data_IF_097074709781
#
_entry.id   IF_097074709781
#
_cell.length_a   1.000
_cell.length_b   1.000
_cell.length_c   1.000
_cell.angle_alpha   90.00
_cell.angle_beta   90.00
_cell.angle_gamma   90.00
#
_symmetry.space_group_name_H-M   'P 1'
#
loop_
_entity.id
_entity.type
_entity.pdbx_description
1 polymer ?
#
# COMPACT_ATOMS: atom_id res chain seq x y z
N UNK A 1 13.11 -43.50 -1.79
CA UNK A 1 12.66 -42.86 -0.36
C UNK A 1 13.73 -42.56 0.83
N UNK A 2 13.92 -41.38 1.02
CA UNK A 2 15.30 -41.17 1.72
C UNK A 2 14.70 -41.92 3.44
N UNK A 3 15.75 -42.22 3.89
CA UNK A 3 15.38 -43.12 5.51
C UNK A 3 15.38 -41.46 6.32
N UNK A 4 14.54 -41.95 7.62
CA UNK A 4 14.20 -40.53 8.34
C UNK A 4 15.52 -39.80 9.16
N UNK A 5 16.57 -41.17 9.15
CA UNK A 5 18.00 -40.74 9.52
C UNK A 5 18.60 -39.74 8.38
N UNK A 6 18.49 -39.71 7.27
CA UNK A 6 18.90 -38.79 6.49
C UNK A 6 18.68 -37.76 5.98
N UNK A 7 17.27 -37.88 6.14
CA UNK A 7 16.50 -36.18 6.67
C UNK A 7 16.99 -35.45 7.60
N UNK A 8 17.52 -36.33 8.63
CA UNK A 8 18.06 -35.44 10.25
C UNK A 8 19.48 -34.78 9.90
N UNK A 9 20.63 -35.76 8.68
CA UNK A 9 21.36 -35.58 8.75
C UNK A 9 21.97 -34.36 7.54
N UNK A 10 20.70 -34.10 6.30
CA UNK A 10 20.41 -33.05 5.87
C UNK A 10 20.15 -31.84 6.07
N UNK A 11 19.01 -31.77 7.45
CA UNK A 11 18.70 -30.72 8.43
C UNK A 11 19.63 -29.89 9.03
N UNK A 12 20.83 -30.85 9.62
CA UNK A 12 22.18 -30.66 10.44
C UNK A 12 22.99 -29.78 9.53
N UNK A 13 23.08 -30.26 8.22
CA UNK A 13 23.96 -29.54 7.40
C UNK A 13 23.58 -28.34 7.32
N UNK A 14 22.09 -28.16 6.58
CA UNK A 14 21.68 -26.85 6.10
C UNK A 14 21.70 -25.87 7.36
N UNK A 15 21.43 -26.36 8.31
CA UNK A 15 21.62 -25.81 9.64
C UNK A 15 23.25 -25.10 9.54
N UNK A 16 23.97 -25.81 9.32
CA UNK A 16 25.56 -25.29 8.97
C UNK A 16 25.61 -24.62 8.43
N UNK A 17 25.58 -25.04 7.06
CA UNK A 17 25.88 -23.83 5.90
C UNK A 17 25.02 -22.21 6.53
N UNK A 18 24.00 -22.14 6.59
CA UNK A 18 23.07 -21.52 6.72
C UNK A 18 23.30 -20.38 7.83
N UNK A 19 23.87 -20.93 9.11
CA UNK A 19 24.82 -19.97 9.93
C UNK A 19 26.39 -19.81 9.40
N UNK A 20 27.29 -20.51 9.15
CA UNK A 20 28.15 -20.08 8.39
C UNK A 20 28.32 -18.85 7.66
N UNK A 21 27.32 -19.02 6.82
CA UNK A 21 27.20 -18.07 6.05
C UNK A 21 26.87 -16.50 6.49
N UNK A 22 26.19 -16.39 7.51
CA UNK A 22 26.01 -15.53 8.37
C UNK A 22 26.39 -14.96 8.77
N UNK A 23 27.58 -15.79 10.14
CA UNK A 23 28.87 -15.13 10.27
C UNK A 23 29.94 -14.70 9.44
N UNK A 24 30.31 -14.76 8.55
CA UNK A 24 30.89 -14.25 7.58
C UNK A 24 30.67 -12.67 6.90
N UNK A 25 29.26 -12.71 7.05
CA UNK A 25 28.46 -11.39 6.96
C UNK A 25 28.52 -10.66 7.59
N UNK A 26 28.39 -10.67 8.59
CA UNK A 26 28.20 -10.03 10.51
C UNK A 26 29.38 -9.54 10.58
N UNK A 27 30.82 -9.48 9.88
CA UNK A 27 31.59 -9.10 10.37
C UNK A 27 32.82 -8.17 9.44
N UNK A 28 32.07 -7.72 8.25
CA UNK A 28 33.07 -6.70 7.56
C UNK A 28 32.31 -5.68 7.36
N UNK A 29 31.33 -5.03 8.07
CA UNK A 29 30.83 -3.98 8.26
C UNK A 29 31.06 -2.60 9.00
N UNK A 30 32.19 -2.44 9.87
CA UNK A 30 32.55 -2.15 10.68
C UNK A 30 33.97 -1.52 10.21
N UNK A 31 33.84 -0.16 9.41
CA UNK A 31 34.94 1.03 9.28
C UNK A 31 33.90 2.14 8.83
N UNK A 32 33.33 2.81 9.66
CA UNK A 32 32.94 4.35 9.32
C UNK A 32 34.23 5.37 9.76
N UNK A 33 34.74 5.98 8.87
CA UNK A 33 35.17 6.81 8.64
C UNK A 33 35.23 8.15 9.15
N UNK A 34 35.30 8.72 10.36
CA UNK A 34 34.81 9.93 10.92
C UNK A 34 35.85 11.64 9.86
N UNK A 35 35.61 12.23 8.65
CA UNK A 35 36.56 13.08 8.65
C UNK A 35 35.90 14.63 9.67
N UNK A 36 36.44 14.84 10.27
CA UNK A 36 36.40 16.33 10.76
C UNK A 36 36.94 17.56 9.99
N UNK A 37 36.16 18.23 9.23
CA UNK A 37 36.49 19.55 8.60
C UNK A 37 36.39 20.70 9.81
N UNK A 38 37.72 21.61 9.96
CA UNK A 38 37.96 22.61 10.71
C UNK A 38 37.43 24.48 10.08
N UNK A 39 36.56 24.45 10.62
CA UNK A 39 36.19 25.96 10.48
C UNK A 39 37.63 27.05 9.79
N UNK A 40 36.26 28.14 9.24
CA UNK A 40 37.06 29.76 9.28
C UNK A 40 35.89 30.55 9.46
N UNK A 41 35.74 31.07 10.57
CA UNK A 41 35.34 32.62 10.66
C UNK A 41 34.18 33.68 9.92
N UNK A 42 33.75 34.31 10.68
CA UNK A 42 32.88 35.35 10.59
C UNK A 42 33.69 36.86 10.33
N UNK A 43 32.94 38.08 10.00
CA UNK A 43 31.95 38.79 10.82
C UNK A 43 31.15 39.42 10.03
N UNK A 44 30.58 40.94 10.28
CA UNK A 44 29.14 40.18 11.46
C UNK A 44 27.99 40.93 10.98
N UNK A 45 26.20 41.55 10.73
CA UNK A 45 25.80 41.92 10.93
C UNK A 45 24.61 41.51 11.72
N UNK A 46 24.23 42.72 12.66
CA UNK A 46 23.14 42.60 13.23
C UNK A 46 21.85 42.56 13.13
N UNK A 47 20.76 41.30 12.70
CA UNK A 47 19.74 42.06 12.90
C UNK A 47 18.51 40.83 13.60
N UNK A 48 18.12 40.90 14.81
CA UNK A 48 17.89 40.12 15.51
C UNK A 48 16.37 39.53 15.15
N UNK A 49 16.50 38.15 14.70
CA UNK A 49 15.81 37.16 14.24
C UNK A 49 15.80 36.03 15.49
N UNK A 50 14.66 35.58 16.13
CA UNK A 50 14.65 34.75 16.83
C UNK A 50 14.93 33.24 16.48
N UNK A 51 16.62 32.72 17.09
CA UNK A 51 17.17 31.86 16.24
C UNK A 51 16.62 30.67 17.14
N UNK A 52 15.69 29.83 15.89
CA UNK A 52 15.54 28.04 16.79
C UNK A 52 16.55 27.64 16.91
N UNK A 53 17.59 28.05 17.25
CA UNK A 53 18.46 26.95 18.36
C UNK A 53 18.45 27.04 19.58
N UNK A 54 17.16 26.08 19.73
CA UNK A 54 16.64 25.56 20.58
C UNK A 54 17.30 24.31 20.68
N UNK A 55 18.39 23.88 21.33
CA UNK A 55 19.22 22.61 20.86
C UNK A 55 17.91 21.44 20.73
N UNK A 56 17.98 20.89 19.93
CA UNK A 56 16.87 19.37 20.05
C UNK A 56 17.40 18.22 21.02
N UNK A 57 16.67 18.88 22.44
CA UNK A 57 16.81 18.60 23.54
C UNK A 57 16.14 16.77 23.34
N UNK A 58 16.98 15.94 23.81
CA UNK A 58 16.71 14.73 23.49
C UNK A 58 15.32 14.46 24.46
N UNK A 59 14.66 14.60 23.72
CA UNK A 59 12.95 14.25 24.40
C UNK A 59 12.93 12.81 24.47
N UNK A 60 12.83 12.51 25.59
CA UNK A 60 12.22 11.00 26.31
C UNK A 60 11.05 11.19 25.97
N UNK A 61 10.42 9.82 25.48
CA UNK A 61 8.54 9.85 25.28
C UNK A 61 8.67 9.61 26.79
N UNK A 62 7.31 10.06 27.51
CA UNK A 62 6.87 10.15 29.00
C UNK A 62 5.74 9.21 28.97
N UNK A 63 5.74 8.05 30.21
CA UNK A 63 3.94 7.69 29.74
C UNK A 63 2.56 8.74 29.72
N UNK A 64 3.17 9.97 29.75
CA UNK A 64 1.69 10.85 29.63
C UNK A 64 1.60 11.20 28.27
N UNK A 65 2.49 11.34 27.14
CA UNK A 65 2.69 11.17 26.14
C UNK A 65 1.39 10.81 25.22
N UNK A 66 1.01 11.09 24.57
CA UNK A 66 0.03 9.97 23.24
C UNK A 66 0.45 9.70 22.20
N UNK A 67 0.16 8.60 21.65
CA UNK A 67 1.18 8.31 20.64
C UNK A 67 0.52 7.48 19.29
N UNK A 68 0.23 7.74 18.27
CA UNK A 68 -0.67 7.45 17.26
C UNK A 68 -0.03 6.88 16.50
N UNK A 69 0.22 5.59 16.07
CA UNK A 69 0.10 5.13 14.84
C UNK A 69 -0.93 5.20 13.55
N UNK A 70 -0.39 5.56 12.25
CA UNK A 70 -1.59 6.15 11.20
C UNK A 70 -0.88 5.29 9.82
N UNK A 71 -1.93 4.00 9.10
CA UNK A 71 -1.21 3.94 7.94
C UNK A 71 -2.14 4.34 7.17
N UNK A 72 -1.62 4.91 6.28
CA UNK A 72 -2.39 5.65 4.82
C UNK A 72 -2.12 4.87 3.81
N UNK A 73 -2.62 4.90 2.64
CA UNK A 73 -2.93 4.57 1.07
C UNK A 73 -2.01 5.27 0.23
N UNK A 74 -1.87 5.19 -0.69
CA UNK A 74 -1.27 5.78 -1.76
C UNK A 74 -2.17 7.29 -2.38
N UNK A 75 -3.20 7.56 -1.58
CA UNK A 75 -4.25 8.48 -1.78
C UNK A 75 -4.27 9.19 -0.65
N UNK A 76 -3.81 9.03 0.38
CA UNK A 76 -3.42 9.51 1.79
C UNK A 76 -4.44 9.30 2.63
N UNK A 77 -5.57 8.13 2.23
CA UNK A 77 -6.89 7.96 2.97
C UNK A 77 -6.16 7.19 4.24
N UNK A 78 -6.68 7.39 5.58
CA UNK A 78 -6.33 7.07 6.75
C UNK A 78 -7.15 5.60 6.73
N UNK A 79 -6.24 4.15 6.06
CA UNK A 79 -6.63 2.89 6.39
C UNK A 79 -7.04 2.51 7.86
N UNK A 80 -5.88 2.70 8.47
CA UNK A 80 -5.92 2.28 9.78
C UNK A 80 -5.21 3.23 10.92
N UNK A 81 -5.63 3.24 12.15
CA UNK A 81 -4.90 4.02 12.99
C UNK A 81 -5.26 3.48 14.52
N UNK A 82 -3.59 3.31 14.85
CA UNK A 82 -3.58 2.49 16.46
C UNK A 82 -3.18 3.79 17.41
N UNK A 83 -3.92 3.67 18.48
CA UNK A 83 -3.38 4.45 19.84
C UNK A 83 -2.16 3.27 20.81
N UNK A 84 -0.75 3.60 20.47
CA UNK A 84 -0.22 2.76 21.30
C UNK A 84 -0.51 3.18 22.80
N UNK A 85 0.35 1.86 23.23
CA UNK A 85 0.80 2.48 25.13
C UNK A 85 1.96 2.79 25.06
N UNK A 86 1.71 3.95 25.55
CA UNK A 86 3.19 4.93 25.97
C UNK A 86 4.32 4.54 26.65
N UNK A 87 4.21 3.34 27.14
CA UNK A 87 4.98 2.54 28.50
C UNK A 87 5.98 1.31 27.56
N UNK A 88 5.36 1.40 26.28
CA UNK A 88 5.74 0.49 25.04
C UNK A 88 7.23 1.39 24.40
N UNK A 89 7.31 2.20 24.41
CA UNK A 89 8.33 3.34 23.73
C UNK A 89 8.99 4.13 24.68
N UNK A 90 8.73 4.20 25.92
CA UNK A 90 8.94 5.21 27.13
C UNK A 90 10.18 5.31 27.47
N UNK A 91 11.25 6.72 26.60
CA UNK A 91 12.68 6.42 27.41
C UNK A 91 13.51 6.76 25.81
N UNK A 92 12.84 6.39 24.76
CA UNK A 92 12.88 6.16 23.69
C UNK A 92 12.95 7.75 22.94
N UNK A 93 14.26 7.41 21.71
CA UNK A 93 14.07 9.24 21.37
C UNK A 93 13.69 8.57 20.04
N UNK A 94 13.84 9.63 18.48
CA UNK A 94 13.29 9.97 17.51
C UNK A 94 14.03 8.97 16.91
N UNK A 95 15.23 8.88 16.93
CA UNK A 95 16.03 7.24 15.55
C UNK A 95 15.88 6.30 16.46
N UNK A 96 15.17 6.35 17.93
CA UNK A 96 14.95 4.76 18.54
C UNK A 96 13.76 4.32 17.85
N UNK A 97 12.42 5.24 17.51
CA UNK A 97 11.68 5.01 16.60
C UNK A 97 11.42 4.70 15.40
N UNK A 98 12.35 5.49 15.26
CA UNK A 98 12.46 4.84 13.61
C UNK A 98 13.75 3.30 13.65
N UNK A 99 14.11 3.06 14.05
CA UNK A 99 14.69 1.89 14.28
C UNK A 99 13.88 0.39 14.11
N UNK A 100 12.71 0.91 15.58
CA UNK A 100 12.07 -0.62 15.56
C UNK A 100 10.98 0.03 14.77
N UNK A 101 10.12 1.03 14.11
CA UNK A 101 9.30 1.16 13.32
C UNK A 101 9.72 1.12 11.54
N UNK A 102 10.90 0.03 11.31
CA UNK A 102 11.13 0.92 10.26
C UNK A 102 10.26 0.81 8.88
N UNK A 103 9.09 0.89 9.01
CA UNK A 103 7.88 1.13 7.80
C UNK A 103 7.30 2.29 8.34
N UNK A 104 7.55 2.97 9.35
CA UNK A 104 6.66 4.40 9.52
C UNK A 104 7.63 5.46 9.94
N UNK A 105 7.57 6.60 9.33
CA UNK A 105 8.01 8.07 9.64
C UNK A 105 7.46 8.59 11.29
N UNK A 106 8.24 9.22 11.73
CA UNK A 106 7.95 9.89 12.93
C UNK A 106 7.57 12.10 11.89
N UNK A 107 6.35 11.77 12.53
CA UNK A 107 5.59 13.31 11.69
C UNK A 107 5.80 14.06 12.81
N UNK A 108 5.46 13.66 13.63
CA UNK A 108 5.04 14.42 14.90
C UNK A 108 5.96 13.87 15.63
N UNK A 109 7.24 14.57 16.95
CA UNK A 109 7.73 14.67 18.19
C UNK A 109 7.28 15.55 19.19
N UNK A 110 6.60 15.52 19.64
CA UNK A 110 6.49 16.61 21.21
C UNK A 110 6.26 16.05 22.62
N UNK A 111 6.16 16.29 23.68
CA UNK A 111 5.71 16.04 24.89
C UNK A 111 4.39 15.62 25.53
N UNK A 112 3.69 16.17 24.31
CA UNK A 112 2.61 15.99 24.28
C UNK A 112 2.09 15.07 23.21
N UNK A 113 2.39 15.08 22.55
CA UNK A 113 2.06 13.95 20.87
C UNK A 113 3.25 13.19 20.10
N UNK A 114 2.95 11.88 19.75
CA UNK A 114 3.80 11.30 18.88
C UNK A 114 3.22 10.47 17.85
N UNK A 115 3.37 11.31 16.15
CA UNK A 115 2.75 10.33 15.34
C UNK A 115 3.88 9.71 14.21
N UNK A 116 3.45 8.68 14.12
CA UNK A 116 3.99 7.57 13.34
C UNK A 116 3.02 7.32 12.34
N UNK A 117 3.58 7.97 10.74
CA UNK A 117 2.80 7.54 9.64
C UNK A 117 3.50 6.10 8.83
N UNK A 118 3.16 5.06 8.60
CA UNK A 118 3.21 4.38 7.57
C UNK A 118 2.69 4.69 6.10
N UNK A 119 2.84 4.12 5.39
CA UNK A 119 2.30 3.76 3.78
C UNK A 119 2.31 2.61 3.67
N UNK A 120 0.92 1.96 2.99
CA UNK A 120 1.00 0.85 2.61
C UNK A 120 -0.01 1.18 0.66
N UNK A 121 0.38 -0.04 -0.09
CA UNK A 121 -0.17 0.09 -1.17
C UNK A 121 -1.18 -1.34 -1.24
N UNK A 122 -2.48 0.00 -1.70
CA UNK A 122 -3.78 -1.20 -1.36
C UNK A 122 -4.20 -0.88 -2.85
N UNK A 123 -3.46 -2.59 -3.58
CA UNK A 123 -3.85 -2.94 -4.86
C UNK A 123 -5.75 -2.62 -5.11
N UNK A 124 -6.01 -1.18 -5.89
CA UNK A 124 -7.40 -1.05 -6.60
C UNK A 124 -7.98 -2.62 -6.38
N UNK A 125 -9.54 -2.63 -6.69
CA UNK A 125 -10.35 -3.57 -6.72
C UNK A 125 -10.72 -3.12 -8.17
N UNK A 126 -10.93 -4.12 -8.99
CA UNK A 126 -11.14 -4.03 -9.88
C UNK A 126 -12.26 -4.53 -10.56
N UNK A 127 -12.91 -3.28 -10.44
CA UNK A 127 -14.24 -3.30 -10.36
C UNK A 127 -14.88 -4.13 -12.20
N UNK A 128 -15.26 -5.12 -12.17
CA UNK A 128 -15.24 -5.78 -13.96
C UNK A 128 -16.93 -6.04 -13.54
N UNK A 129 -17.28 -4.82 -14.37
CA UNK A 129 -18.83 -5.15 -14.96
C UNK A 129 -18.88 -6.26 -16.00
N UNK A 130 -20.19 -6.50 -16.04
CA UNK A 130 -21.02 -7.52 -16.97
C UNK A 130 -21.75 -7.10 -18.18
N UNK A 131 -21.77 -7.31 -19.38
CA UNK A 131 -22.91 -7.75 -20.23
C UNK A 131 -23.61 -8.49 -19.95
N UNK A 132 -25.19 -8.58 -19.95
CA UNK A 132 -25.90 -9.31 -19.84
C UNK A 132 -27.37 -8.85 -20.44
N UNK A 133 -28.13 -9.93 -20.99
CA UNK A 133 -29.56 -9.93 -21.21
C UNK A 133 -30.59 -10.21 -19.32
N UNK A 134 -31.45 -9.33 -19.28
CA UNK A 134 -32.57 -9.47 -18.54
C UNK A 134 -34.21 -9.69 -18.93
N UNK A 135 -34.61 -10.77 -19.43
CA UNK A 135 -35.53 -10.68 -19.99
C UNK A 135 -36.01 -10.60 -21.58
N UNK A 136 -35.97 -8.97 -21.67
CA UNK A 136 -35.93 -8.21 -23.08
C UNK A 136 -34.74 -7.32 -23.36
N UNK A 137 -34.41 -6.90 -22.17
CA UNK A 137 -33.86 -5.54 -22.09
C UNK A 137 -32.30 -6.35 -21.94
N UNK A 138 -31.50 -5.45 -22.63
CA UNK A 138 -29.67 -5.74 -22.49
C UNK A 138 -29.41 -4.64 -21.76
N UNK A 139 -28.11 -4.78 -20.41
CA UNK A 139 -27.80 -3.82 -20.06
C UNK A 139 -26.28 -4.51 -19.11
N UNK A 140 -26.09 -3.94 -18.29
CA UNK A 140 -24.71 -4.31 -17.66
C UNK A 140 -25.23 -5.01 -15.95
N UNK A 141 -24.86 -6.42 -15.73
CA UNK A 141 -25.05 -7.15 -14.12
C UNK A 141 -23.82 -6.54 -13.40
N UNK A 142 -24.58 -5.84 -12.29
CA UNK A 142 -24.04 -5.90 -11.29
C UNK A 142 -24.26 -6.68 -9.87
N UNK A 143 -23.69 -7.24 -9.82
CA UNK A 143 -23.14 -8.57 -9.13
C UNK A 143 -24.80 -8.93 -8.61
N UNK A 144 -25.05 -9.47 -7.22
CA UNK A 144 -25.72 -10.83 -7.07
C UNK A 144 -27.54 -10.37 -7.52
N UNK A 145 -27.59 -9.49 -7.61
CA UNK A 145 -29.09 -8.84 -8.04
C UNK A 145 -29.43 -7.48 -8.79
N UNK A 146 -28.44 -7.09 -8.86
CA UNK A 146 -28.09 -5.48 -10.05
C UNK A 146 -28.47 -6.12 -11.18
N UNK A 147 -29.22 -5.17 -12.05
CA UNK A 147 -28.98 -5.00 -13.61
C UNK A 147 -29.49 -3.12 -13.72
N UNK A 148 -28.54 -3.12 -14.95
CA UNK A 148 -28.28 -1.67 -15.06
C UNK A 148 -28.87 -1.83 -16.69
N UNK A 149 -30.14 -1.42 -17.09
CA UNK A 149 -30.74 -1.31 -18.45
C UNK A 149 -30.48 -0.54 -19.04
N UNK A 150 -29.24 -0.44 -20.19
CA UNK A 150 -28.92 0.80 -20.93
C UNK A 150 -29.42 0.88 -22.35
N UNK A 151 -31.06 0.52 -22.25
CA UNK A 151 -32.12 1.31 -23.20
C UNK A 151 -32.18 0.28 -24.52
N UNK A 152 -31.39 -0.75 -24.38
CA UNK A 152 -31.24 -1.75 -25.44
C UNK A 152 -32.42 -3.20 -25.65
N UNK A 153 -33.13 -3.76 -26.51
CA UNK A 153 -33.63 -4.63 -26.58
C UNK A 153 -32.81 -5.93 -27.46
N UNK A 154 -33.12 -7.01 -26.66
CA UNK A 154 -32.63 -8.60 -27.53
C UNK A 154 -33.33 -8.16 -28.85
N UNK A 155 -34.66 -7.67 -29.55
CA UNK A 155 -35.05 -7.90 -30.49
C UNK A 155 -33.99 -6.25 -31.56
N UNK A 156 -33.12 -5.43 -31.16
CA UNK A 156 -31.96 -4.76 -31.46
C UNK A 156 -31.01 -5.73 -32.37
N UNK A 157 -30.66 -7.27 -31.91
CA UNK A 157 -29.34 -7.36 -32.24
C UNK A 157 -29.83 -8.61 -33.09
N UNK A 158 -29.26 -9.90 -33.75
CA UNK A 158 -28.84 -11.23 -34.37
C UNK A 158 -29.16 -11.91 -33.23
N UNK A 159 -30.02 -12.74 -33.29
CA UNK A 159 -30.11 -14.18 -32.53
C UNK A 159 -28.38 -14.53 -31.97
N UNK A 160 -27.44 -14.56 -32.85
CA UNK A 160 -26.14 -14.86 -32.60
C UNK A 160 -25.34 -13.98 -31.46
N UNK A 161 -25.64 -12.37 -31.57
CA UNK A 161 -25.48 -11.88 -30.18
C UNK A 161 -26.16 -11.65 -29.43
N UNK A 162 -27.41 -12.26 -29.12
CA UNK A 162 -28.23 -12.69 -28.37
C UNK A 162 -27.90 -13.71 -27.38
N UNK A 163 -27.20 -14.68 -28.01
CA UNK A 163 -26.75 -16.13 -27.58
C UNK A 163 -25.31 -15.29 -26.77
N UNK A 164 -24.60 -14.83 -26.95
CA UNK A 164 -23.15 -14.59 -26.85
C UNK A 164 -23.69 -13.58 -25.68
N UNK A 165 -24.39 -12.71 -25.56
CA UNK A 165 -24.85 -11.98 -24.12
C UNK A 165 -25.56 -12.61 -23.38
N UNK A 166 -25.95 -13.94 -23.89
CA UNK A 166 -26.87 -14.46 -22.68
C UNK A 166 -25.70 -15.25 -22.00
N UNK A 167 -25.27 -16.20 -22.68
CA UNK A 167 -24.10 -17.05 -22.21
C UNK A 167 -22.64 -17.11 -22.02
N UNK A 168 -22.42 -15.73 -22.51
CA UNK A 168 -20.98 -15.48 -22.05
C UNK A 168 -20.86 -14.48 -21.03
N UNK A 169 -19.64 -14.16 -20.50
CA UNK A 169 -19.18 -13.65 -19.33
C UNK A 169 -18.82 -12.30 -20.22
N UNK A 170 -19.24 -11.37 -20.88
CA UNK A 170 -18.48 -10.36 -21.77
C UNK A 170 -18.48 -9.29 -20.41
N UNK A 171 -16.85 -9.15 -20.00
CA UNK A 171 -16.17 -8.30 -19.29
C UNK A 171 -15.95 -6.86 -19.91
N UNK A 172 -16.42 -5.68 -18.99
CA UNK A 172 -16.80 -4.01 -19.48
C UNK A 172 -15.79 -3.30 -18.11
N UNK A 173 -15.58 -2.74 -18.98
CA UNK A 173 -14.51 -1.66 -17.88
C UNK A 173 -15.03 -0.21 -17.73
N UNK A 174 -14.63 0.10 -16.66
CA UNK A 174 -15.21 1.47 -15.91
C UNK A 174 -15.47 2.35 -17.14
N UNK A 175 -14.44 2.26 -18.01
CA UNK A 175 -14.45 3.43 -18.88
C UNK A 175 -15.83 3.05 -20.68
N UNK A 176 -15.97 1.97 -20.62
CA UNK A 176 -17.09 1.30 -21.63
C UNK A 176 -18.17 1.65 -21.00
N UNK A 177 -18.50 1.04 -19.56
CA UNK A 177 -19.75 1.20 -18.97
C UNK A 177 -19.99 2.99 -18.80
N UNK A 178 -19.16 3.49 -18.90
CA UNK A 178 -19.59 5.42 -18.52
C UNK A 178 -20.14 5.49 -20.01
N UNK A 179 -18.99 4.81 -21.55
CA UNK A 179 -19.60 4.99 -22.65
C UNK A 179 -21.00 4.42 -22.89
N UNK A 180 -21.19 3.38 -22.47
CA UNK A 180 -22.65 2.62 -22.51
C UNK A 180 -23.81 3.05 -21.95
N UNK A 181 -23.78 4.11 -20.61
CA UNK A 181 -24.59 4.95 -20.18
C UNK A 181 -24.87 6.42 -21.09
N UNK A 182 -24.01 6.47 -22.13
CA UNK A 182 -24.02 8.08 -22.76
C UNK A 182 -24.85 7.71 -24.29
N UNK A 183 -24.11 6.41 -24.78
CA UNK A 183 -24.30 5.54 -26.25
C UNK A 183 -24.35 4.19 -26.05
N UNK A 184 -25.87 4.09 -25.88
CA UNK A 184 -26.08 2.38 -26.16
C UNK A 184 -25.79 1.54 -26.88
N UNK A 185 -25.66 1.86 -28.26
CA UNK A 185 -24.79 1.21 -29.19
C UNK A 185 -23.56 1.10 -29.31
N UNK A 186 -22.44 1.61 -28.00
CA UNK A 186 -21.25 1.16 -27.93
C UNK A 186 -21.19 -0.09 -28.07
N UNK A 187 -21.77 -0.73 -27.33
CA UNK A 187 -21.83 -2.14 -27.29
C UNK A 187 -21.49 -2.93 -28.70
N UNK A 188 -21.78 -2.55 -29.43
CA UNK A 188 -21.30 -2.95 -31.08
C UNK A 188 -19.89 -2.92 -30.83
N UNK A 189 -19.21 -1.79 -30.55
CA UNK A 189 -17.95 -2.00 -30.70
C UNK A 189 -16.73 -3.04 -29.55
N UNK A 190 -17.17 -2.99 -28.21
CA UNK A 190 -17.15 -4.13 -27.64
C UNK A 190 -17.17 -5.08 -28.09
N UNK A 191 -18.36 -5.99 -28.39
CA UNK A 191 -18.72 -7.17 -29.14
C UNK A 191 -17.54 -7.57 -30.20
N UNK A 192 -17.46 -6.39 -31.17
CA UNK A 192 -16.51 -6.40 -32.32
C UNK A 192 -14.98 -6.84 -31.66
N UNK A 193 -14.53 -6.11 -30.72
CA UNK A 193 -13.34 -6.63 -30.13
C UNK A 193 -12.92 -7.57 -29.76
N UNK A 194 -14.36 -8.62 -28.84
CA UNK A 194 -14.06 -10.16 -28.52
C UNK A 194 -14.28 -10.81 -30.04
N UNK A 195 -14.08 -10.33 -31.40
CA UNK A 195 -14.32 -11.24 -32.54
C UNK A 195 -12.94 -11.24 -33.18
N UNK A 196 -11.98 -10.84 -33.08
CA UNK A 196 -10.44 -10.39 -33.51
C UNK A 196 -9.61 -10.97 -32.56
#
# INVERSE_FOLDING_TARGET
MLTKLQYFALLLVAVGVFFGAFAKFGLDNTKIEVAQEESEATPPTDIAQPNPNEVEDAFNILPTTEVLMVLKDQENNIIDSQKLDPYTIMGLNKDDLSSIFPGYQVVAFSEEQIILEGNTYIKPEEIVYYLGVDGQDIGIVLGDDGFLKIGLSVNDFSSYINTLLSHELIAVTMEERIQLENDPYYIERILQNLSE
#
